data_IF_139899586756
#
_entry.id   IF_139899586756
#
_cell.length_a   1.000
_cell.length_b   1.000
_cell.length_c   1.000
_cell.angle_alpha   90.00
_cell.angle_beta   90.00
_cell.angle_gamma   90.00
#
_symmetry.space_group_name_H-M   'P 1'
#
loop_
_entity.id
_entity.type
_entity.pdbx_description
1 polymer ?
#
# COMPACT_ATOMS: atom_id res chain seq x y z
N UNK A 1 -8.57 14.49 -28.01
CA UNK A 1 -8.64 14.20 -26.60
C UNK A 1 -7.49 13.15 -25.90
N UNK A 2 -6.77 13.45 -24.87
CA UNK A 2 -5.69 12.90 -24.64
C UNK A 2 -6.21 11.68 -23.95
N UNK A 3 -4.93 11.25 -23.57
CA UNK A 3 -5.08 9.40 -23.04
C UNK A 3 -5.18 9.12 -21.49
N UNK A 4 -5.12 10.20 -20.69
CA UNK A 4 -5.97 10.86 -19.48
C UNK A 4 -6.77 10.66 -19.11
N UNK A 5 -7.45 11.85 -20.41
CA UNK A 5 -8.66 12.21 -19.91
C UNK A 5 -9.57 11.26 -20.61
N UNK A 6 -9.55 10.07 -21.68
CA UNK A 6 -9.90 8.62 -21.82
C UNK A 6 -9.82 8.28 -20.68
N UNK A 7 -8.81 7.31 -20.36
CA UNK A 7 -8.72 6.67 -18.57
C UNK A 7 -10.03 7.31 -17.53
N UNK A 8 -10.06 8.56 -17.34
CA UNK A 8 -10.91 9.44 -16.72
C UNK A 8 -12.25 8.89 -16.78
N UNK A 9 -12.37 9.45 -18.06
CA UNK A 9 -13.67 8.96 -18.97
C UNK A 9 -14.70 7.30 -18.73
N UNK A 10 -13.27 6.86 -18.39
CA UNK A 10 -13.67 5.41 -18.37
C UNK A 10 -13.66 4.59 -17.05
N UNK A 11 -13.57 5.66 -15.64
CA UNK A 11 -13.62 5.41 -14.65
C UNK A 11 -15.32 5.64 -14.53
N UNK A 12 -15.63 6.19 -15.13
CA UNK A 12 -16.93 6.31 -14.71
C UNK A 12 -18.43 5.87 -15.09
N UNK A 13 -17.84 5.22 -16.64
CA UNK A 13 -18.28 3.58 -17.08
C UNK A 13 -18.17 2.88 -15.84
N UNK A 14 -17.46 2.71 -15.32
CA UNK A 14 -16.77 1.39 -14.33
C UNK A 14 -18.15 2.06 -12.93
N UNK A 15 -18.70 2.67 -12.95
CA UNK A 15 -19.09 3.52 -11.86
C UNK A 15 -18.05 4.29 -10.13
N UNK A 16 -16.90 4.52 -10.72
CA UNK A 16 -15.71 5.00 -10.16
C UNK A 16 -15.49 6.13 -10.11
N UNK A 17 -15.72 7.02 -8.78
CA UNK A 17 -15.75 8.04 -8.93
C UNK A 17 -14.58 8.94 -9.80
N UNK A 18 -14.04 9.54 -10.42
CA UNK A 18 -13.32 10.43 -11.46
C UNK A 18 -12.54 11.32 -10.76
N UNK A 19 -12.44 11.90 -9.44
CA UNK A 19 -12.11 12.38 -8.38
C UNK A 19 -11.09 11.68 -7.63
N UNK A 20 -11.82 10.45 -7.37
CA UNK A 20 -10.37 9.62 -6.69
C UNK A 20 -9.10 8.86 -7.87
N UNK A 21 -9.21 9.57 -8.73
CA UNK A 21 -7.62 9.29 -9.64
C UNK A 21 -7.14 10.65 -9.77
N UNK A 22 -6.17 11.04 -9.21
CA UNK A 22 -5.03 11.86 -9.23
C UNK A 22 -5.11 12.33 -10.68
N UNK A 23 -4.42 13.39 -10.74
CA UNK A 23 -4.36 14.52 -12.33
C UNK A 23 -3.22 13.27 -12.67
N UNK A 24 -3.33 12.72 -14.13
CA UNK A 24 -2.36 12.50 -15.18
C UNK A 24 -1.55 11.34 -14.40
N UNK A 25 -2.91 10.03 -13.64
CA UNK A 25 -2.81 8.59 -13.58
C UNK A 25 -4.09 8.20 -14.41
N UNK A 26 -3.32 7.01 -14.33
CA UNK A 26 -4.28 6.21 -15.24
C UNK A 26 -4.74 4.87 -14.72
N UNK A 27 -6.07 4.55 -14.62
CA UNK A 27 -6.53 2.59 -13.59
C UNK A 27 -5.67 1.40 -14.30
N UNK A 28 -4.86 0.99 -13.07
CA UNK A 28 -4.69 -0.65 -13.35
C UNK A 28 -5.47 -1.49 -12.23
N UNK A 29 -5.74 -2.14 -12.78
CA UNK A 29 -6.44 -3.51 -12.25
C UNK A 29 -5.52 -4.72 -11.86
N UNK A 30 -4.53 -4.76 -12.57
CA UNK A 30 -2.46 -5.88 -12.15
C UNK A 30 -2.51 -5.42 -10.86
N UNK A 31 -1.82 -6.72 -10.14
CA UNK A 31 -1.14 -6.04 -9.10
C UNK A 31 -0.08 -5.59 -9.71
N UNK A 32 0.45 -4.61 -9.19
CA UNK A 32 1.49 -3.73 -9.21
C UNK A 32 2.90 -4.49 -8.39
N UNK A 33 3.89 -4.56 -10.05
CA UNK A 33 4.89 -5.81 -9.00
C UNK A 33 6.28 -4.49 -9.14
N UNK A 34 6.50 -4.20 -8.43
CA UNK A 34 7.54 -3.15 -7.90
C UNK A 34 8.63 -3.52 -6.91
N UNK A 35 10.06 -3.20 -7.37
CA UNK A 35 10.92 -3.23 -6.40
C UNK A 35 12.04 -2.61 -7.00
N UNK A 36 12.93 -2.37 -5.51
CA UNK A 36 13.90 -1.16 -6.42
C UNK A 36 15.40 -2.25 -5.80
N UNK A 37 15.57 -3.52 -6.23
CA UNK A 37 17.23 -4.07 -6.29
C UNK A 37 15.98 -5.49 -6.13
N UNK A 38 17.19 -6.63 -5.54
CA UNK A 38 16.70 -7.90 -5.22
C UNK A 38 15.72 -7.86 -4.31
N UNK A 39 14.67 -9.21 -4.25
CA UNK A 39 13.63 -9.33 -3.25
C UNK A 39 14.60 -10.43 -2.46
N UNK A 40 14.18 -9.92 -0.82
CA UNK A 40 15.07 -10.61 -0.37
C UNK A 40 13.95 -12.07 -0.04
N UNK A 41 14.91 -12.90 0.67
CA UNK A 41 14.41 -14.39 1.18
C UNK A 41 14.39 -14.08 2.71
N UNK A 42 13.32 -13.58 3.12
CA UNK A 42 13.14 -13.70 5.02
C UNK A 42 12.51 -14.91 5.59
N UNK A 43 13.56 -14.92 6.46
CA UNK A 43 13.22 -15.81 7.38
C UNK A 43 12.44 -15.37 8.69
N UNK A 44 11.25 -15.83 9.11
CA UNK A 44 10.34 -14.43 9.81
C UNK A 44 11.01 -15.34 11.34
N UNK A 45 11.77 -16.31 11.76
CA UNK A 45 11.95 -16.52 13.01
C UNK A 45 13.27 -15.74 13.82
N UNK A 46 13.97 -15.09 12.71
CA UNK A 46 15.39 -14.12 12.52
C UNK A 46 14.87 -12.87 12.58
N UNK A 47 13.47 -12.64 11.88
CA UNK A 47 13.18 -10.84 11.35
C UNK A 47 12.68 -10.57 12.59
N UNK A 48 13.08 -9.18 12.92
CA UNK A 48 12.78 -8.10 13.54
C UNK A 48 12.20 -7.09 12.88
N UNK A 49 11.05 -6.21 13.66
CA UNK A 49 10.78 -4.94 13.25
C UNK A 49 11.98 -4.04 14.26
N UNK A 50 12.23 -2.78 13.83
CA UNK A 50 13.17 -2.19 14.78
C UNK A 50 12.19 -0.54 14.47
N UNK A 51 11.44 -0.09 15.68
CA UNK A 51 11.41 1.61 15.78
C UNK A 51 12.50 2.06 16.96
N UNK A 52 13.23 3.02 16.06
CA UNK A 52 14.23 3.77 16.59
C UNK A 52 14.27 5.13 15.61
N UNK A 53 14.93 6.26 16.77
CA UNK A 53 15.49 7.12 16.27
C UNK A 53 14.59 8.65 17.17
N UNK A 54 13.64 9.16 16.45
CA UNK A 54 12.71 9.93 17.23
C UNK A 54 11.47 9.47 18.09
N UNK A 55 11.87 8.20 19.13
CA UNK A 55 11.32 7.60 20.01
C UNK A 55 11.84 7.49 21.64
N UNK A 56 10.83 7.64 22.44
CA UNK A 56 11.15 7.61 24.18
C UNK A 56 12.29 6.15 24.34
N UNK A 57 11.95 5.08 23.99
CA UNK A 57 12.56 3.84 23.72
C UNK A 57 11.64 3.37 22.35
N UNK A 58 13.47 3.00 21.76
CA UNK A 58 13.65 1.72 21.16
C UNK A 58 12.62 0.69 21.24
N UNK A 59 11.98 -0.08 20.22
CA UNK A 59 10.80 -0.87 19.93
C UNK A 59 11.67 -2.21 19.38
N UNK A 60 11.81 -3.33 19.33
CA UNK A 60 12.04 -4.98 18.65
C UNK A 60 10.72 -5.72 18.87
N UNK A 61 10.38 -5.88 17.59
CA UNK A 61 9.63 -7.06 18.09
C UNK A 61 9.52 -8.08 17.03
N UNK A 62 9.77 -9.49 17.08
CA UNK A 62 9.53 -10.66 16.73
C UNK A 62 8.09 -10.58 15.89
N UNK A 63 8.19 -11.68 14.90
CA UNK A 63 7.15 -11.63 13.75
C UNK A 63 6.05 -11.64 14.56
N UNK A 64 5.56 -12.93 15.98
CA UNK A 64 4.68 -13.14 16.10
C UNK A 64 4.60 -12.26 17.47
N UNK A 65 5.51 -11.46 17.94
CA UNK A 65 4.94 -10.25 18.93
C UNK A 65 4.05 -9.01 17.83
N UNK A 66 4.73 -8.74 16.82
CA UNK A 66 4.37 -7.55 15.75
C UNK A 66 2.59 -7.96 15.51
N UNK A 67 2.47 -9.70 15.49
CA UNK A 67 0.81 -10.28 14.84
C UNK A 67 0.37 -9.92 15.84
N UNK A 68 0.78 -10.44 16.96
CA UNK A 68 -0.14 -10.56 18.35
C UNK A 68 -0.94 -9.07 19.20
N UNK A 69 -0.07 -7.83 17.87
CA UNK A 69 -1.01 -6.39 18.69
C UNK A 69 -2.27 -6.01 17.65
N UNK A 70 -2.56 -7.62 17.24
CA UNK A 70 -4.33 -7.22 16.48
C UNK A 70 -3.96 -7.06 14.63
N UNK A 71 -4.97 -7.49 14.24
CA UNK A 71 -4.51 -6.97 13.02
C UNK A 71 -5.89 -6.24 12.77
N UNK A 72 -5.84 -5.49 11.75
CA UNK A 72 -7.26 -4.51 11.04
C UNK A 72 -7.42 -4.86 9.66
N UNK A 73 -8.49 -4.77 9.33
CA UNK A 73 -8.66 -5.14 7.70
C UNK A 73 -8.94 -3.12 6.76
N UNK A 74 -8.29 -3.10 5.85
CA UNK A 74 -8.61 -1.54 5.46
C UNK A 74 -8.59 -1.80 3.86
N UNK A 75 -9.30 -1.13 3.22
CA UNK A 75 -9.82 -1.26 1.62
C UNK A 75 -9.50 0.50 1.58
N UNK A 76 -8.59 0.64 0.50
CA UNK A 76 -8.12 1.85 -0.05
C UNK A 76 -7.49 1.99 -0.89
N UNK A 77 -7.13 3.16 -1.62
CA UNK A 77 -6.21 3.19 -3.22
C UNK A 77 -4.78 3.23 -2.97
N UNK A 78 -4.51 2.49 -4.19
CA UNK A 78 -3.01 3.23 -4.19
C UNK A 78 -2.57 3.73 -5.45
N UNK A 79 -1.93 4.75 -5.25
CA UNK A 79 -1.14 5.60 -6.23
C UNK A 79 0.29 6.01 -6.62
N UNK A 80 0.81 5.50 -7.62
CA UNK A 80 2.07 5.84 -7.53
C UNK A 80 2.36 6.56 -8.52
N UNK A 81 3.93 7.45 -8.35
CA UNK A 81 4.17 8.47 -8.82
C UNK A 81 4.57 8.26 -9.80
N UNK A 82 4.56 6.78 -10.15
CA UNK A 82 5.46 6.42 -11.83
C UNK A 82 3.48 5.98 -12.63
N UNK A 83 2.44 7.21 -12.31
CA UNK A 83 1.28 7.58 -12.73
C UNK A 83 0.41 6.40 -12.69
N UNK A 84 0.28 5.41 -12.39
CA UNK A 84 -0.79 4.22 -12.36
C UNK A 84 -1.60 4.50 -11.14
N UNK A 85 -2.61 3.92 -10.68
CA UNK A 85 -3.57 4.19 -9.84
C UNK A 85 -4.12 2.80 -9.60
N UNK A 86 -4.39 2.01 -8.00
CA UNK A 86 -5.43 0.66 -8.23
C UNK A 86 -6.40 1.08 -6.88
N UNK A 87 -7.52 1.18 -7.41
CA UNK A 87 -8.47 1.37 -6.78
C UNK A 87 -9.14 0.18 -5.82
N UNK A 88 -9.46 0.48 -4.29
CA UNK A 88 -10.40 -0.41 -3.47
C UNK A 88 -9.33 -2.12 -3.58
N UNK A 89 -8.25 -1.67 -2.76
CA UNK A 89 -7.11 -2.48 -2.87
C UNK A 89 -7.42 -2.62 -1.20
N UNK A 90 -7.66 -4.38 -0.92
CA UNK A 90 -7.58 -4.51 0.29
C UNK A 90 -6.36 -4.81 0.76
N UNK A 91 -6.36 -4.35 2.76
CA UNK A 91 -5.25 -4.53 3.19
C UNK A 91 -5.21 -5.33 4.46
N UNK A 92 -4.32 -6.19 5.03
CA UNK A 92 -4.11 -6.68 6.32
C UNK A 92 -3.19 -6.06 7.03
N UNK A 93 -3.33 -5.93 8.39
CA UNK A 93 -2.06 -5.91 9.29
C UNK A 93 -2.04 -4.90 10.47
N UNK A 94 -1.23 -4.75 10.64
CA UNK A 94 -1.18 -4.12 12.24
C UNK A 94 -0.88 -2.81 12.12
N UNK A 95 -2.42 -2.24 12.97
CA UNK A 95 -2.70 -0.43 12.15
C UNK A 95 -1.10 0.22 13.16
N UNK A 96 -0.08 0.92 12.91
CA UNK A 96 1.17 1.62 13.23
C UNK A 96 0.75 2.24 14.70
N UNK A 97 -0.19 2.59 14.92
CA UNK A 97 -0.67 3.25 16.29
C UNK A 97 -0.65 2.05 17.35
N UNK A 98 -0.40 0.80 16.78
CA UNK A 98 -0.52 -0.49 17.70
C UNK A 98 0.93 -0.54 18.44
N UNK A 99 2.14 0.13 17.54
CA UNK A 99 3.17 -0.33 17.68
C UNK A 99 3.93 0.55 18.32
#
# INVERSE_FOLDING_TARGET
>A
MGFFDRNRRALEADGIDPARLPPGQYRTERWPVLHEGPVPTVDLDAWRLRVWGAVEREVRLSWDELRALGEVELTTDLHCVTKWSRFDTAWRGVPIAAV
#
